data_IF_060378989246
#
_entry.id   IF_060378989246
#
_cell.length_a   1.000
_cell.length_b   1.000
_cell.length_c   1.000
_cell.angle_alpha   90.00
_cell.angle_beta   90.00
_cell.angle_gamma   90.00
#
_symmetry.space_group_name_H-M   'P 1'
#
loop_
_entity.id
_entity.type
_entity.pdbx_description
1 polymer ?
#
# COMPACT_ATOMS: atom_id res chain seq x y z
N UNK A 1 -60.77 32.30 26.78
CA UNK A 1 -59.98 32.95 26.27
C UNK A 1 -58.55 32.65 27.15
N UNK A 2 -58.74 32.91 28.55
CA UNK A 2 -57.56 33.83 29.12
C UNK A 2 -56.47 32.04 29.26
N UNK A 3 -57.48 30.45 29.17
CA UNK A 3 -56.73 29.39 29.26
C UNK A 3 -55.79 29.16 28.27
N UNK A 4 -55.43 29.75 27.42
CA UNK A 4 -55.06 28.90 26.17
C UNK A 4 -53.36 29.79 25.83
N UNK A 5 -53.65 30.64 27.01
CA UNK A 5 -52.01 31.18 26.88
C UNK A 5 -51.00 30.78 27.83
N UNK A 6 -51.74 30.21 29.02
CA UNK A 6 -51.04 29.50 30.06
C UNK A 6 -50.36 28.07 29.30
N UNK A 7 -51.14 27.23 28.99
CA UNK A 7 -50.73 25.96 28.07
C UNK A 7 -49.34 26.02 27.02
N UNK A 8 -49.61 27.65 26.50
CA UNK A 8 -48.42 27.87 25.29
C UNK A 8 -47.25 28.24 25.85
N UNK A 9 -47.06 28.76 27.21
CA UNK A 9 -46.15 29.25 28.04
C UNK A 9 -45.53 28.15 28.41
N UNK A 10 -46.15 27.44 29.56
CA UNK A 10 -45.44 26.30 30.00
C UNK A 10 -44.56 25.17 28.80
N UNK A 11 -45.27 24.92 27.57
CA UNK A 11 -44.22 23.91 26.74
C UNK A 11 -43.72 24.48 26.14
N UNK A 12 -43.36 25.86 26.10
CA UNK A 12 -42.23 26.65 25.45
C UNK A 12 -41.13 26.59 26.63
N UNK A 13 -41.35 26.99 27.88
CA UNK A 13 -40.61 26.48 28.66
C UNK A 13 -39.76 25.05 29.08
N UNK A 14 -40.58 24.42 29.39
CA UNK A 14 -40.35 22.95 29.27
C UNK A 14 -39.12 22.10 28.07
N UNK A 15 -39.62 23.35 26.71
CA UNK A 15 -38.84 22.71 25.34
C UNK A 15 -37.38 23.31 25.77
N UNK A 16 -37.46 24.60 25.90
CA UNK A 16 -36.12 25.32 26.23
C UNK A 16 -35.11 24.88 27.75
N UNK A 17 -35.82 24.45 28.54
CA UNK A 17 -34.98 23.70 29.45
C UNK A 17 -34.29 22.44 29.27
N UNK A 18 -35.01 21.74 28.02
CA UNK A 18 -34.27 20.23 27.72
C UNK A 18 -33.41 20.83 26.48
N UNK A 19 -33.47 21.87 25.91
CA UNK A 19 -32.31 21.73 24.84
C UNK A 19 -30.98 22.65 25.65
N UNK A 20 -31.24 23.27 27.44
CA UNK A 20 -30.26 23.49 27.82
C UNK A 20 -29.65 22.29 28.58
N UNK A 21 -30.37 21.57 29.20
CA UNK A 21 -29.74 20.68 29.46
C UNK A 21 -29.01 19.68 28.81
N UNK A 22 -29.00 19.37 27.46
CA UNK A 22 -28.27 18.54 26.52
C UNK A 22 -27.19 19.39 25.93
N UNK A 23 -27.16 20.50 26.05
CA UNK A 23 -25.81 21.65 25.63
C UNK A 23 -24.72 21.31 26.49
N UNK A 24 -25.44 21.48 28.18
CA UNK A 24 -24.97 21.08 29.19
C UNK A 24 -24.42 19.78 29.87
N UNK A 25 -24.38 18.88 29.08
CA UNK A 25 -24.19 17.84 28.86
C UNK A 25 -23.23 17.12 27.77
N UNK A 26 -22.56 17.95 27.20
CA UNK A 26 -21.50 17.93 25.92
C UNK A 26 -20.44 18.48 26.10
N UNK A 27 -20.37 19.19 27.36
CA UNK A 27 -19.17 20.21 27.35
C UNK A 27 -18.81 19.66 29.04
N UNK A 28 -18.50 18.11 29.03
CA UNK A 28 -17.54 17.82 30.39
C UNK A 28 -16.20 17.96 29.01
N UNK A 29 -15.21 18.73 29.46
CA UNK A 29 -13.94 18.42 28.93
C UNK A 29 -13.21 17.40 29.58
N UNK A 30 -12.99 16.43 28.35
CA UNK A 30 -12.53 15.53 28.76
C UNK A 30 -11.25 15.86 29.04
N UNK A 31 -10.70 15.54 30.17
CA UNK A 31 -9.21 15.43 30.26
C UNK A 31 -8.50 14.34 29.31
N UNK A 32 -7.89 14.76 28.03
CA UNK A 32 -7.18 14.32 27.68
C UNK A 32 -5.91 14.17 28.48
N UNK A 33 -5.76 13.28 29.09
CA UNK A 33 -4.55 12.05 29.15
C UNK A 33 -3.39 12.25 28.19
N UNK A 34 -2.82 13.45 28.59
CA UNK A 34 -1.31 13.39 27.41
C UNK A 34 -0.92 12.60 26.84
N UNK A 35 -1.31 11.84 25.81
CA UNK A 35 -0.94 10.79 25.17
C UNK A 35 0.21 11.25 24.24
N UNK A 36 1.38 11.30 24.93
CA UNK A 36 2.61 11.74 23.73
C UNK A 36 3.34 10.43 23.24
N UNK A 37 2.81 10.31 21.62
CA UNK A 37 3.61 10.05 20.89
C UNK A 37 4.62 10.61 20.34
N UNK A 38 5.69 10.23 19.86
CA UNK A 38 7.02 11.30 18.99
C UNK A 38 6.88 10.96 17.65
N UNK A 39 7.28 12.71 17.23
CA UNK A 39 7.54 12.56 16.19
C UNK A 39 8.87 12.47 15.31
N UNK A 40 9.55 12.11 14.41
CA UNK A 40 10.77 12.27 14.02
C UNK A 40 11.19 13.11 12.86
N UNK A 41 12.60 13.75 13.13
CA UNK A 41 13.16 14.14 12.18
C UNK A 41 14.48 13.70 12.70
N UNK A 42 15.84 13.07 11.74
CA UNK A 42 17.00 12.86 11.64
C UNK A 42 17.71 12.45 13.19
N UNK A 43 17.26 11.13 13.15
CA UNK A 43 17.75 10.41 14.19
C UNK A 43 17.64 11.48 15.91
N UNK A 44 17.27 12.69 15.65
CA UNK A 44 16.57 13.00 17.47
C UNK A 44 15.11 13.26 17.12
N UNK A 45 14.45 12.81 17.94
CA UNK A 45 13.16 12.70 18.46
C UNK A 45 13.00 14.18 19.36
N UNK A 46 12.57 15.33 18.49
CA UNK A 46 12.11 16.20 18.99
C UNK A 46 10.46 16.79 19.51
N UNK A 47 9.92 16.62 20.51
CA UNK A 47 8.55 16.82 21.00
C UNK A 47 7.89 17.98 20.29
N UNK A 48 6.83 17.57 19.27
CA UNK A 48 5.73 18.40 18.77
C UNK A 48 4.56 17.33 18.44
N UNK A 49 3.26 17.99 18.78
CA UNK A 49 1.75 17.03 18.63
C UNK A 49 2.11 16.68 17.44
N UNK A 50 1.41 15.71 16.78
CA UNK A 50 1.24 15.06 15.88
C UNK A 50 2.16 14.58 15.17
N UNK A 51 2.12 13.06 15.40
CA UNK A 51 3.01 11.96 15.03
C UNK A 51 3.04 11.64 13.62
N UNK A 52 4.78 12.32 12.70
CA UNK A 52 4.63 10.92 11.68
C UNK A 52 6.04 10.98 11.46
N UNK A 53 6.55 10.18 12.08
CA UNK A 53 7.94 9.47 11.68
C UNK A 53 7.58 7.75 12.07
N UNK A 54 8.04 6.97 10.79
CA UNK A 54 8.26 5.65 10.67
C UNK A 54 9.32 4.59 11.80
N UNK A 55 10.31 5.48 12.03
CA UNK A 55 11.31 5.19 12.80
C UNK A 55 11.28 5.63 14.55
N UNK A 56 10.49 6.46 14.56
CA UNK A 56 9.99 6.05 16.83
C UNK A 56 9.86 4.63 16.82
N UNK A 57 11.10 4.27 17.45
CA UNK A 57 11.37 3.11 18.12
C UNK A 57 10.10 2.05 17.85
N UNK A 58 10.54 1.51 17.09
CA UNK A 58 9.72 0.20 16.53
C UNK A 58 10.38 -0.89 17.27
N UNK A 59 10.44 -0.41 18.36
CA UNK A 59 11.00 -2.27 19.13
C UNK A 59 10.17 -3.69 18.66
N UNK A 60 10.96 -4.23 19.06
CA UNK A 60 10.03 -5.62 18.46
C UNK A 60 8.49 -6.25 19.58
N UNK A 61 7.23 -6.13 19.05
CA UNK A 61 6.24 -5.90 19.77
C UNK A 61 5.91 -7.84 19.86
N UNK A 62 6.45 -8.28 19.19
CA UNK A 62 5.88 -9.91 19.12
C UNK A 62 7.32 -10.81 19.19
N UNK A 63 7.29 -11.83 19.32
CA UNK A 63 8.47 -13.07 19.05
C UNK A 63 8.73 -13.22 17.97
N UNK A 64 8.33 -12.83 16.91
CA UNK A 64 8.42 -13.06 15.34
C UNK A 64 8.90 -12.14 15.13
N UNK A 65 9.80 -11.21 15.74
CA UNK A 65 10.76 -10.22 15.28
C UNK A 65 11.99 -10.24 14.99
N UNK A 66 12.82 -9.88 14.05
CA UNK A 66 14.10 -9.26 13.60
C UNK A 66 14.19 -8.07 13.60
N UNK A 67 15.83 -7.76 13.02
CA UNK A 67 15.98 -5.85 13.09
C UNK A 67 14.84 -5.46 11.74
N UNK A 68 14.20 -6.77 10.46
CA UNK A 68 13.54 -6.13 9.74
C UNK A 68 12.15 -6.21 9.16
N UNK A 69 11.66 -7.14 9.96
CA UNK A 69 10.68 -7.69 9.64
C UNK A 69 9.91 -8.14 11.67
N UNK A 70 9.01 -7.61 11.37
CA UNK A 70 8.17 -7.71 13.06
C UNK A 70 6.72 -8.20 12.60
N UNK A 71 6.17 -9.13 12.86
CA UNK A 71 5.01 -9.79 12.69
C UNK A 71 3.84 -9.74 14.15
N UNK A 72 2.90 -9.18 14.01
CA UNK A 72 1.95 -9.21 14.49
C UNK A 72 0.76 -9.67 14.72
N UNK A 73 0.40 -10.34 15.42
CA UNK A 73 -0.67 -11.37 15.37
C UNK A 73 -1.41 -11.27 16.72
N UNK A 74 -2.66 -10.45 17.07
CA UNK A 74 -3.29 -10.27 17.97
C UNK A 74 -4.27 -11.23 18.37
N UNK A 75 -5.04 -11.89 17.29
CA UNK A 75 -6.45 -12.93 17.35
C UNK A 75 -5.91 -14.08 16.44
N UNK A 76 -4.28 -14.55 16.43
CA UNK A 76 -4.23 -15.60 15.19
C UNK A 76 -5.28 -16.66 16.11
N UNK A 77 -6.01 -17.87 15.71
CA UNK A 77 -6.17 -19.07 15.97
C UNK A 77 -4.59 -20.25 16.46
N UNK A 78 -4.69 -21.12 16.97
CA UNK A 78 -3.46 -22.13 17.22
C UNK A 78 -2.72 -22.21 15.82
N UNK A 79 -3.78 -22.53 14.94
CA UNK A 79 -3.13 -23.19 13.35
C UNK A 79 -2.27 -21.70 12.83
N UNK A 80 -2.79 -20.84 12.67
CA UNK A 80 -2.05 -19.79 12.49
C UNK A 80 -0.92 -18.99 13.21
N UNK A 81 -0.81 -19.39 14.47
CA UNK A 81 -0.07 -18.88 15.74
C UNK A 81 1.38 -20.41 15.33
N UNK A 82 1.20 -21.40 14.90
CA UNK A 82 1.89 -22.35 14.07
C UNK A 82 2.52 -22.21 12.59
N UNK A 83 1.74 -20.86 11.79
CA UNK A 83 2.87 -21.01 10.92
C UNK A 83 3.54 -19.81 10.75
N UNK A 84 3.33 -18.93 11.87
CA UNK A 84 3.97 -17.38 11.87
C UNK A 84 5.55 -17.66 11.99
N UNK A 85 6.01 -18.33 12.64
CA UNK A 85 7.93 -18.70 12.12
C UNK A 85 8.09 -19.16 10.69
N UNK A 86 7.17 -19.55 9.61
CA UNK A 86 7.32 -20.03 8.41
C UNK A 86 6.94 -18.36 7.28
N UNK A 87 6.16 -17.65 7.85
CA UNK A 87 5.63 -16.13 7.13
C UNK A 87 6.96 -15.28 7.92
N UNK A 88 7.61 -15.81 8.66
CA UNK A 88 8.48 -14.46 8.98
C UNK A 88 9.80 -14.71 8.10
N UNK A 89 9.98 -16.50 7.93
CA UNK A 89 11.09 -16.93 7.29
C UNK A 89 11.02 -16.54 5.99
N UNK A 90 9.75 -16.58 5.16
CA UNK A 90 9.46 -16.59 3.58
C UNK A 90 9.22 -14.39 3.66
N UNK A 91 9.00 -13.95 4.32
CA UNK A 91 9.24 -12.54 4.26
C UNK A 91 10.32 -11.90 4.03
N UNK A 92 11.44 -12.57 5.28
CA UNK A 92 12.76 -11.79 5.10
C UNK A 92 13.37 -12.65 3.72
N UNK A 93 13.03 -13.69 2.82
CA UNK A 93 13.33 -13.90 2.04
C UNK A 93 12.97 -12.65 0.86
N UNK A 94 11.85 -12.22 0.81
CA UNK A 94 10.96 -11.33 0.13
C UNK A 94 11.94 -10.13 0.34
N UNK A 95 11.93 -9.38 1.59
CA UNK A 95 12.44 -8.34 2.12
C UNK A 95 13.73 -8.53 1.00
N UNK A 96 14.25 -8.92 1.44
CA UNK A 96 16.31 -8.76 1.05
C UNK A 96 16.06 -9.31 -0.55
N UNK A 97 15.15 -9.76 -1.31
CA UNK A 97 15.28 -9.49 -2.57
C UNK A 97 14.99 -8.41 -2.97
N UNK A 98 13.51 -7.71 -2.64
CA UNK A 98 13.23 -6.32 -2.91
C UNK A 98 14.17 -5.36 -2.58
N UNK A 99 14.74 -5.64 -1.40
CA UNK A 99 16.50 -4.76 -1.05
C UNK A 99 17.03 -4.47 -2.44
N UNK A 100 17.36 -5.59 -2.70
CA UNK A 100 18.36 -5.95 -3.90
C UNK A 100 18.11 -5.28 -5.24
N UNK A 101 16.42 -4.91 -5.61
CA UNK A 101 16.19 -4.87 -6.28
C UNK A 101 15.48 -3.44 -6.33
N UNK A 102 15.22 -2.81 -5.41
CA UNK A 102 14.36 -1.39 -5.56
C UNK A 102 16.08 -0.61 -5.29
N UNK A 103 16.69 -0.84 -4.69
CA UNK A 103 18.28 -0.54 -4.37
C UNK A 103 18.08 0.61 -2.79
N UNK A 104 17.18 -0.28 -2.59
CA UNK A 104 16.91 0.87 -1.00
C UNK A 104 16.04 -0.05 -0.16
N UNK A 105 16.11 0.35 0.91
CA UNK A 105 15.21 -0.85 2.05
C UNK A 105 14.52 0.11 3.38
N UNK A 106 13.26 -0.19 3.66
CA UNK A 106 13.09 0.30 5.06
C UNK A 106 13.38 -0.70 6.30
N UNK A 107 14.12 0.51 6.88
CA UNK A 107 14.48 -0.40 8.26
C UNK A 107 13.82 -1.33 9.29
N UNK A 108 12.69 -1.03 9.02
CA UNK A 108 11.34 -2.01 9.83
C UNK A 108 10.43 -1.77 8.65
N UNK A 109 9.79 -2.97 8.50
CA UNK A 109 8.16 -3.50 7.95
C UNK A 109 7.51 -4.10 9.57
N UNK A 110 6.32 -3.69 9.35
CA UNK A 110 5.71 -4.49 10.54
C UNK A 110 4.32 -4.98 9.94
N UNK A 111 4.26 -6.29 9.96
CA UNK A 111 3.39 -7.26 9.41
C UNK A 111 2.04 -6.82 10.71
N UNK A 112 0.61 -6.47 10.21
CA UNK A 112 -0.20 -6.74 11.16
C UNK A 112 -0.95 -7.70 10.29
N UNK A 113 -1.15 -8.96 10.40
CA UNK A 113 -1.54 -10.48 10.61
C UNK A 113 -2.66 -10.41 10.79
N UNK A 114 -4.10 -10.31 9.83
CA UNK A 114 -5.53 -10.12 10.78
C UNK A 114 -5.73 -11.93 11.02
N UNK A 115 -6.38 -12.24 12.20
CA UNK A 115 -6.65 -13.70 12.03
C UNK A 115 -7.71 -13.67 10.90
N UNK A 116 -7.62 -14.63 10.28
CA UNK A 116 -8.14 -15.60 8.73
C UNK A 116 -9.85 -15.98 9.67
N UNK A 117 -10.30 -14.82 10.35
CA UNK A 117 -12.10 -14.78 10.70
C UNK A 117 -12.46 -14.50 9.22
N UNK A 118 -12.21 -15.50 7.72
CA UNK A 118 -12.35 -15.30 6.86
C UNK A 118 -14.04 -15.18 6.84
N UNK A 119 -14.42 -13.64 6.13
CA UNK A 119 -16.12 -13.95 5.57
C UNK A 119 -16.21 -14.91 4.17
N UNK A 120 -15.64 -15.93 4.10
CA UNK A 120 -15.60 -16.80 3.11
C UNK A 120 -14.88 -18.39 3.42
N UNK A 121 -16.35 -19.16 4.05
CA UNK A 121 -15.95 -20.42 4.41
C UNK A 121 -15.95 -21.64 3.22
N UNK A 122 -15.34 -21.21 2.03
CA UNK A 122 -15.28 -21.16 1.02
C UNK A 122 -14.13 -22.65 0.82
N UNK A 123 -14.33 -23.84 0.87
CA UNK A 123 -13.69 -25.11 0.70
C UNK A 123 -13.27 -25.05 -0.30
N UNK A 124 -11.99 -25.84 -0.57
CA UNK A 124 -11.07 -25.70 -1.87
C UNK A 124 -11.38 -27.45 -2.67
N UNK A 125 -11.99 -27.51 -3.72
CA UNK A 125 -12.68 -28.08 -4.14
C UNK A 125 -11.76 -29.11 -5.33
N UNK A 126 -10.07 -27.86 -5.76
CA UNK A 126 -9.22 -28.80 -6.39
C UNK A 126 -8.01 -29.25 -6.01
N UNK A 127 -8.20 -30.55 -6.51
CA UNK A 127 -7.35 -31.53 -6.33
C UNK A 127 -6.11 -31.20 -5.93
N UNK A 128 -5.33 -30.13 -6.84
CA UNK A 128 -4.20 -29.29 -6.65
C UNK A 128 -3.87 -28.24 -5.78
N UNK A 129 -5.18 -28.10 -4.81
CA UNK A 129 -5.31 -27.25 -4.10
C UNK A 129 -5.31 -25.92 -4.60
N UNK A 130 -5.48 -24.56 -3.82
CA UNK A 130 -6.29 -23.65 -4.29
C UNK A 130 -5.58 -22.39 -3.72
N UNK A 131 -4.62 -22.04 -4.39
CA UNK A 131 -3.51 -21.05 -4.06
C UNK A 131 -4.33 -19.49 -3.90
N UNK A 132 -4.65 -18.55 -2.42
CA UNK A 132 -4.97 -17.71 -2.33
C UNK A 132 -3.61 -16.67 -2.02
N UNK A 133 -4.06 -15.53 -2.53
CA UNK A 133 -3.09 -14.19 -1.72
C UNK A 133 -4.12 -13.76 -0.67
N UNK A 134 -3.23 -13.76 0.21
CA UNK A 134 -3.79 -13.35 1.30
C UNK A 134 -4.68 -11.98 1.74
N UNK A 135 -4.67 -11.08 0.54
CA UNK A 135 -4.95 -9.88 0.42
C UNK A 135 -4.58 -8.92 2.11
N UNK A 136 -4.88 -7.47 1.45
CA UNK A 136 -4.21 -6.61 2.74
C UNK A 136 -4.27 -5.51 1.92
N UNK A 137 -3.83 -4.36 2.31
CA UNK A 137 -3.35 -3.84 2.38
C UNK A 137 -2.18 -2.59 2.92
N UNK A 138 -1.19 -1.67 2.76
CA UNK A 138 -0.01 -1.67 3.03
C UNK A 138 -0.06 0.28 3.58
N UNK A 139 -0.10 0.63 4.92
CA UNK A 139 0.01 1.76 4.88
C UNK A 139 0.97 2.92 6.08
N UNK A 140 0.88 3.41 6.49
CA UNK A 140 2.21 3.71 7.33
C UNK A 140 2.57 3.25 8.48
N UNK A 141 1.43 2.28 9.18
CA UNK A 141 1.65 1.44 10.54
C UNK A 141 1.80 -0.06 10.35
N UNK A 142 2.36 -0.22 8.47
CA UNK A 142 3.22 -1.10 8.09
C UNK A 142 2.05 -1.97 7.06
N UNK A 143 2.04 -3.49 7.17
CA UNK A 143 1.41 -4.11 5.88
C UNK A 143 -0.25 -4.97 6.82
N UNK A 144 -0.88 -4.51 6.44
CA UNK A 144 -2.15 -4.85 7.17
C UNK A 144 -2.89 -6.32 6.25
N UNK A 145 -2.74 -7.40 6.53
CA UNK A 145 -3.05 -8.90 5.72
C UNK A 145 -4.24 -9.59 6.30
N UNK A 146 -5.55 -9.99 5.33
CA UNK A 146 -6.21 -10.13 5.67
C UNK A 146 -6.52 -11.74 5.87
N UNK A 147 -5.21 -12.27 5.53
CA UNK A 147 -5.30 -13.97 5.35
C UNK A 147 -3.72 -14.14 5.26
N UNK A 148 -3.97 -15.48 5.27
CA UNK A 148 -1.95 -16.00 5.19
C UNK A 148 -2.10 -16.10 3.49
N UNK A 149 -1.16 -16.32 2.88
CA UNK A 149 -0.78 -15.83 1.23
C UNK A 149 -0.54 -17.47 1.40
N UNK A 150 -0.97 -18.08 0.71
CA UNK A 150 -0.45 -19.92 -0.05
C UNK A 150 -1.31 -20.86 -0.09
N UNK A 151 -0.83 -21.86 0.26
CA UNK A 151 -1.84 -23.23 -0.99
C UNK A 151 -2.56 -23.83 0.04
N UNK A 152 -4.07 -23.63 0.09
CA UNK A 152 -5.16 -24.14 0.85
C UNK A 152 -5.36 -25.88 -0.08
N UNK A 153 -5.12 -26.67 0.86
CA UNK A 153 -5.19 -28.03 -0.23
C UNK A 153 -6.83 -28.47 0.18
N UNK A 154 -7.13 -29.55 -1.14
CA UNK A 154 -8.31 -29.79 -0.98
C UNK A 154 -8.69 -30.25 -0.01
N UNK A 155 -10.60 -29.98 0.25
CA UNK A 155 -11.21 -30.50 1.25
C UNK A 155 -11.17 -29.49 2.99
N UNK A 156 -9.63 -27.97 2.40
CA UNK A 156 -9.77 -27.37 3.36
C UNK A 156 -10.32 -25.59 3.13
N UNK A 157 -10.39 -24.99 4.22
CA UNK A 157 -10.97 -23.48 4.20
C UNK A 157 -9.36 -22.78 4.32
N UNK A 158 -8.27 -23.10 4.90
CA UNK A 158 -7.23 -22.32 5.31
C UNK A 158 -6.25 -23.32 4.96
N UNK A 159 -4.88 -22.71 5.06
CA UNK A 159 -3.61 -23.04 5.22
C UNK A 159 -3.34 -23.65 6.67
N UNK A 160 -2.95 -24.65 6.68
CA UNK A 160 -2.64 -26.02 7.95
C UNK A 160 -1.59 -26.10 7.99
N UNK A 161 -0.14 -26.06 6.82
CA UNK A 161 0.99 -26.56 7.36
C UNK A 161 1.54 -25.22 6.94
N UNK A 162 3.00 -25.64 7.16
CA UNK A 162 4.14 -24.50 6.92
C UNK A 162 4.95 -24.65 5.31
N UNK A 163 4.48 -26.15 4.49
CA UNK A 163 5.54 -26.09 3.35
C UNK A 163 4.30 -25.41 2.54
N UNK A 164 3.05 -25.02 2.82
CA UNK A 164 2.44 -24.67 2.40
C UNK A 164 2.08 -22.69 2.47
N UNK A 165 2.44 -22.40 3.70
CA UNK A 165 2.91 -20.72 3.15
C UNK A 165 3.55 -20.24 2.35
N UNK A 166 2.82 -19.03 1.33
CA UNK A 166 3.17 -18.61 0.40
C UNK A 166 4.30 -17.28 0.88
N UNK A 167 4.73 -16.41 -0.29
CA UNK A 167 5.41 -15.25 0.20
C UNK A 167 4.11 -14.12 0.08
N UNK A 168 4.30 -13.13 0.60
CA UNK A 168 3.37 -11.56 0.62
C UNK A 168 4.83 -11.11 0.05
N UNK A 169 4.17 -10.91 -1.60
CA UNK A 169 5.16 -9.90 -2.47
C UNK A 169 4.91 -8.73 -2.60
N UNK A 170 3.49 -8.51 -3.00
CA UNK A 170 2.18 -7.47 -3.36
C UNK A 170 2.72 -6.20 -2.32
N UNK A 171 1.76 -6.82 -1.25
CA UNK A 171 2.13 -5.52 -0.15
C UNK A 171 3.50 -5.42 0.21
N UNK A 172 4.30 -5.94 0.58
CA UNK A 172 5.57 -5.62 0.80
C UNK A 172 6.60 -4.84 -0.78
N UNK A 173 5.55 -4.44 -1.45
CA UNK A 173 6.22 -3.84 -2.30
C UNK A 173 5.72 -2.51 -2.59
N UNK A 174 4.22 -2.56 -2.12
CA UNK A 174 3.82 -1.38 -1.45
C UNK A 174 4.75 -0.33 0.20
N UNK A 175 4.85 -1.23 0.64
CA UNK A 175 5.16 -0.87 1.57
C UNK A 175 7.03 -0.36 1.34
N UNK A 176 7.68 -0.82 0.49
CA UNK A 176 8.84 -0.57 0.13
C UNK A 176 8.91 0.69 -1.02
N UNK A 177 8.14 0.98 -1.80
CA UNK A 177 7.15 1.99 -2.70
C UNK A 177 6.89 3.15 -1.65
N UNK A 178 6.43 3.14 -0.39
CA UNK A 178 5.94 3.89 0.07
C UNK A 178 7.36 4.24 0.89
N UNK A 179 8.18 3.82 1.48
CA UNK A 179 9.05 3.79 2.06
C UNK A 179 10.30 4.87 1.28
N UNK A 180 10.48 4.26 0.10
CA UNK A 180 11.44 5.12 -0.71
C UNK A 180 11.14 6.17 -1.16
N UNK A 181 9.63 6.18 -1.50
CA UNK A 181 9.15 7.30 -2.81
C UNK A 181 8.24 7.69 -2.01
N UNK A 182 7.74 7.60 -0.80
CA UNK A 182 6.55 8.34 -0.44
C UNK A 182 5.09 8.03 -1.40
N UNK A 183 4.42 9.17 -0.97
CA UNK A 183 3.12 9.17 -1.53
C UNK A 183 3.69 9.22 -3.26
N UNK A 184 2.94 8.43 -4.07
CA UNK A 184 3.01 8.58 -5.33
C UNK A 184 1.67 7.79 -6.30
N UNK A 185 1.54 8.18 -7.41
CA UNK A 185 0.32 7.81 -8.00
C UNK A 185 -0.20 6.10 -7.93
N UNK A 186 -1.16 6.30 -7.24
CA UNK A 186 -1.78 4.60 -7.28
C UNK A 186 -1.54 3.64 -8.46
N UNK A 187 -1.98 4.18 -10.00
CA UNK A 187 -1.25 3.00 -10.83
C UNK A 187 -0.12 2.61 -10.80
N UNK A 188 0.82 3.11 -10.42
CA UNK A 188 2.19 3.10 -10.21
C UNK A 188 2.57 2.57 -9.22
N UNK A 189 2.04 2.75 -7.83
CA UNK A 189 2.35 1.67 -6.91
C UNK A 189 1.69 0.53 -6.98
N UNK A 190 0.51 0.26 -7.51
CA UNK A 190 -0.27 -0.81 -8.26
C UNK A 190 0.59 -1.75 -9.03
N UNK A 191 1.04 -1.09 -10.14
CA UNK A 191 2.00 -1.46 -11.27
C UNK A 191 3.28 -2.11 -10.56
N UNK A 192 4.16 -1.42 -10.20
CA UNK A 192 5.22 -1.51 -9.42
C UNK A 192 5.13 -3.18 -8.55
N UNK A 193 4.31 -2.75 -7.85
CA UNK A 193 3.64 -4.15 -6.48
C UNK A 193 3.63 -5.56 -7.67
N UNK A 194 2.38 -5.47 -8.51
CA UNK A 194 2.18 -6.65 -9.63
C UNK A 194 3.30 -6.89 -10.46
N UNK A 195 4.14 -5.80 -10.83
CA UNK A 195 5.24 -6.51 -11.57
C UNK A 195 6.18 -6.97 -11.09
N UNK A 196 6.35 -6.82 -9.47
CA UNK A 196 7.42 -7.18 -8.19
C UNK A 196 7.06 -8.72 -7.97
N UNK A 197 5.73 -8.77 -7.90
CA UNK A 197 5.05 -10.32 -7.48
C UNK A 197 5.32 -11.39 -8.94
N UNK A 198 4.84 -10.69 -9.61
CA UNK A 198 4.64 -11.56 -10.99
C UNK A 198 5.87 -12.06 -12.12
N UNK A 199 6.98 -10.90 -12.13
CA UNK A 199 8.33 -11.36 -12.64
C UNK A 199 8.97 -11.94 -12.35
N UNK A 200 8.76 -13.01 -11.38
CA UNK A 200 10.04 -13.69 -10.51
C UNK A 200 11.36 -12.84 -10.30
N UNK A 201 10.64 -11.38 -9.48
CA UNK A 201 11.92 -10.98 -9.22
C UNK A 201 12.53 -11.74 -7.92
N UNK A 202 12.04 -12.54 -7.45
CA UNK A 202 12.40 -12.89 -6.03
C UNK A 202 12.30 -14.60 -6.55
N UNK A 203 11.41 -14.91 -7.70
CA UNK A 203 11.30 -16.13 -8.19
C UNK A 203 10.73 -17.25 -7.07
N UNK A 204 9.77 -16.61 -6.39
CA UNK A 204 9.44 -17.45 -4.81
C UNK A 204 7.68 -18.26 -5.61
N UNK A 205 7.58 -17.64 -6.79
CA UNK A 205 5.74 -18.29 -6.63
C UNK A 205 5.82 -19.08 -7.88
N UNK A 206 6.13 -19.99 -8.40
CA UNK A 206 5.72 -20.66 -10.04
C UNK A 206 4.65 -20.27 -10.42
N UNK A 207 3.38 -20.55 -9.57
CA UNK A 207 2.18 -20.73 -9.99
C UNK A 207 1.82 -19.55 -9.91
N UNK A 208 2.19 -18.22 -9.59
CA UNK A 208 1.60 -16.96 -9.93
C UNK A 208 2.45 -16.02 -11.12
N UNK A 209 3.61 -16.93 -11.32
CA UNK A 209 4.53 -16.54 -12.95
C UNK A 209 3.84 -16.95 -13.85
N UNK A 210 3.09 -18.12 -13.87
CA UNK A 210 2.10 -18.48 -15.03
C UNK A 210 1.13 -17.27 -15.50
N UNK A 211 0.60 -17.54 -14.13
CA UNK A 211 -1.12 -16.03 -14.57
C UNK A 211 -0.63 -14.86 -15.04
N UNK A 212 0.49 -14.16 -14.54
CA UNK A 212 1.21 -13.06 -15.08
C UNK A 212 1.15 -12.94 -16.77
N UNK A 213 2.16 -14.34 -16.62
CA UNK A 213 2.95 -14.33 -17.77
C UNK A 213 2.02 -14.70 -19.23
N UNK A 214 0.60 -15.65 -18.78
CA UNK A 214 -0.84 -15.67 -19.62
C UNK A 214 -1.10 -14.21 -19.62
N UNK A 215 -1.52 -13.29 -18.25
CA UNK A 215 -2.08 -11.91 -18.72
C UNK A 215 -0.78 -10.94 -19.61
N UNK A 216 0.24 -11.07 -18.93
CA UNK A 216 1.40 -10.02 -20.11
C UNK A 216 1.26 -10.50 -21.51
N UNK A 217 1.27 -11.76 -22.07
CA UNK A 217 1.37 -12.51 -23.23
C UNK A 217 -0.23 -12.39 -23.88
N UNK A 218 -0.98 -11.53 -23.60
CA UNK A 218 -2.50 -11.69 -23.99
C UNK A 218 -2.45 -10.16 -24.18
N UNK A 219 -1.96 -9.45 -23.31
CA UNK A 219 -2.45 -7.68 -23.49
C UNK A 219 -1.19 -7.03 -23.78
N UNK A 220 0.16 -7.77 -24.24
CA UNK A 220 0.92 -7.16 -24.91
C UNK A 220 1.71 -7.44 -25.96
N UNK A 221 1.56 -8.73 -26.63
CA UNK A 221 1.67 -8.89 -27.54
C UNK A 221 0.74 -8.73 -28.33
N UNK A 222 -0.38 -7.68 -27.95
CA UNK A 222 -1.85 -7.41 -29.11
C UNK A 222 -0.88 -6.49 -30.35
N UNK A 223 0.39 -6.37 -30.06
CA UNK A 223 1.22 -5.66 -31.41
C UNK A 223 1.28 -6.63 -32.54
N UNK A 224 1.15 -7.49 -32.08
CA UNK A 224 1.59 -8.70 -33.31
C UNK A 224 0.17 -9.48 -34.03
N UNK A 225 -0.64 -10.56 -32.84
CA UNK A 225 -1.66 -10.97 -34.05
C UNK A 225 -3.06 -11.28 -33.23
N UNK A 226 -2.98 -10.87 -31.77
CA UNK A 226 -4.15 -10.92 -30.63
C UNK A 226 -4.64 -9.67 -30.13
N UNK A 227 -5.39 -9.60 -30.84
CA UNK A 227 -6.00 -7.84 -30.59
C UNK A 227 -7.53 -8.14 -29.23
N UNK A 228 -6.86 -7.88 -28.10
CA UNK A 228 -8.02 -7.50 -27.29
C UNK A 228 -8.91 -7.01 -27.86
N UNK A 229 -9.91 -7.21 -27.69
CA UNK A 229 -10.96 -5.99 -27.77
C UNK A 229 -11.05 -4.97 -27.13
N UNK A 230 -11.20 -3.81 -27.95
CA UNK A 230 -11.46 -2.58 -27.51
C UNK A 230 -12.11 -1.70 -26.52
N UNK A 231 -13.11 -2.94 -26.13
CA UNK A 231 -13.91 -2.62 -24.82
C UNK A 231 -13.17 -2.99 -23.76
N UNK A 232 -12.27 -4.70 -23.73
CA UNK A 232 -11.45 -5.07 -22.32
C UNK A 232 -10.53 -4.15 -22.19
N UNK A 233 -10.04 -3.84 -23.00
CA UNK A 233 -8.99 -3.11 -22.64
C UNK A 233 -9.09 -1.40 -22.43
N UNK A 234 -10.32 -0.35 -22.92
CA UNK A 234 -10.98 0.46 -22.27
C UNK A 234 -11.22 -0.27 -20.40
N UNK A 235 -12.21 -1.28 -20.18
CA UNK A 235 -11.76 -1.82 -18.74
C UNK A 235 -10.97 -1.34 -17.87
N UNK A 236 -9.68 -2.03 -18.52
CA UNK A 236 -8.59 -2.26 -17.99
C UNK A 236 -7.91 -1.12 -17.65
N UNK A 237 -7.71 -0.13 -18.30
CA UNK A 237 -7.53 1.05 -18.09
C UNK A 237 -8.17 1.99 -17.09
N UNK A 238 -9.63 1.44 -16.50
CA UNK A 238 -10.05 2.59 -15.39
C UNK A 238 -9.28 2.40 -14.57
N UNK A 239 -8.78 1.09 -13.63
CA UNK A 239 -8.53 0.83 -12.91
C UNK A 239 -6.93 1.11 -12.33
N UNK A 240 -6.32 1.65 -11.76
CA UNK A 240 -5.10 1.83 -11.01
C UNK A 240 -4.03 0.39 -11.29
N UNK A 241 -4.65 -0.69 -11.26
CA UNK A 241 -3.84 -1.85 -11.80
C UNK A 241 -3.65 -2.19 -12.65
N UNK A 242 -4.44 -2.08 -13.73
CA UNK A 242 -4.71 -2.16 -15.02
C UNK A 242 -4.08 -1.14 -15.65
N UNK A 243 -3.77 0.46 -15.47
CA UNK A 243 -2.73 1.00 -15.91
C UNK A 243 -1.22 0.56 -15.64
N UNK A 244 -1.07 0.24 -14.22
CA UNK A 244 -0.10 0.02 -13.58
C UNK A 244 0.75 -1.29 -14.39
N UNK A 245 0.02 -2.62 -14.79
CA UNK A 245 0.23 -3.52 -15.27
C UNK A 245 0.73 -3.19 -17.07
N UNK A 246 0.11 -2.50 -17.65
CA UNK A 246 0.09 -2.19 -19.02
C UNK A 246 1.37 -1.18 -19.29
N UNK A 247 1.42 -0.17 -18.28
CA UNK A 247 2.63 0.11 -18.06
C UNK A 247 4.29 0.00 -18.42
N UNK A 248 4.04 -1.60 -17.41
CA UNK A 248 5.28 -1.68 -16.79
C UNK A 248 5.59 -2.87 -18.42
N UNK A 249 4.34 -3.68 -18.34
CA UNK A 249 4.58 -4.49 -19.62
C UNK A 249 4.75 -3.79 -20.93
N UNK A 250 4.17 -2.69 -21.21
CA UNK A 250 4.84 -1.63 -22.32
C UNK A 250 5.91 -1.38 -22.19
N UNK A 251 6.85 -0.92 -20.92
CA UNK A 251 7.77 -0.83 -21.08
C UNK A 251 8.82 -1.87 -21.32
N UNK A 252 8.69 -2.97 -21.00
CA UNK A 252 9.24 -4.51 -21.09
C UNK A 252 9.15 -5.08 -22.80
N UNK A 253 8.36 -4.68 -23.35
CA UNK A 253 8.23 -5.33 -24.52
C UNK A 253 7.95 -4.20 -25.82
N UNK A 254 7.77 -2.67 -25.62
CA UNK A 254 7.77 -2.12 -26.94
C UNK A 254 9.05 -1.47 -26.53
N UNK A 255 9.60 -1.33 -25.35
CA UNK A 255 10.83 -0.29 -25.12
C UNK A 255 12.44 -1.50 -24.44
N UNK A 256 12.25 -2.55 -24.53
CA UNK A 256 13.24 -3.46 -24.38
C UNK A 256 13.60 -3.40 -22.74
N UNK A 257 12.77 -2.59 -21.56
CA UNK A 257 13.03 -2.48 -20.66
C UNK A 257 12.90 -3.23 -19.66
N UNK A 258 13.74 -4.30 -19.50
CA UNK A 258 13.75 -5.72 -18.61
C UNK A 258 13.51 -5.23 -16.84
N UNK A 259 13.83 -6.19 -16.07
CA UNK A 259 13.62 -5.88 -14.47
C UNK A 259 15.17 -5.00 -13.84
N UNK A 260 16.31 -5.91 -14.60
CA UNK A 260 17.22 -4.23 -14.31
C UNK A 260 17.13 -2.86 -14.92
N UNK A 261 16.55 -2.29 -15.92
CA UNK A 261 15.78 -1.58 -16.48
C UNK A 261 15.16 -0.83 -15.05
N UNK A 262 14.01 -1.85 -14.71
CA UNK A 262 12.85 -1.25 -13.84
C UNK A 262 13.42 -0.65 -12.66
N UNK A 263 14.50 -1.49 -11.98
CA UNK A 263 15.42 -1.14 -11.13
C UNK A 263 15.87 0.05 -11.07
N UNK A 264 16.59 0.25 -12.06
CA UNK A 264 18.04 1.62 -12.41
C UNK A 264 16.53 2.68 -12.60
N UNK A 265 15.25 2.38 -13.27
CA UNK A 265 14.34 3.50 -12.88
C UNK A 265 13.96 3.68 -11.18
N UNK A 266 13.55 2.70 -10.65
CA UNK A 266 13.11 3.07 -8.93
C UNK A 266 13.80 3.65 -8.50
N UNK A 267 15.65 3.35 -8.51
CA UNK A 267 17.18 4.15 -7.99
C UNK A 267 16.93 5.95 -8.50
N UNK A 268 16.18 5.91 -9.63
CA UNK A 268 16.17 7.40 -10.09
C UNK A 268 15.15 7.76 -9.41
N UNK A 269 14.56 7.43 -9.24
CA UNK A 269 13.46 7.73 -8.47
C UNK A 269 13.46 8.23 -7.21
N UNK A 270 14.19 6.96 -6.36
CA UNK A 270 14.55 7.85 -5.32
C UNK A 270 15.69 8.46 -4.78
N UNK A 271 16.52 8.73 -5.39
CA UNK A 271 17.62 9.59 -5.29
C UNK A 271 16.96 10.73 -6.03
N UNK A 272 16.19 11.29 -6.92
CA UNK A 272 14.98 12.14 -7.11
C UNK A 272 14.25 12.82 -5.92
N UNK A 273 13.89 11.53 -4.90
CA UNK A 273 13.00 12.44 -3.96
C UNK A 273 13.88 12.78 -2.67
N UNK A 274 15.07 12.05 -2.67
CA UNK A 274 16.28 12.50 -1.60
C UNK A 274 16.80 13.83 -2.13
N UNK A 275 17.04 14.51 -3.24
CA UNK A 275 17.76 15.40 -3.68
C UNK A 275 16.15 16.77 -3.68
N UNK A 276 15.07 16.29 -3.73
CA UNK A 276 14.14 16.93 -3.41
C UNK A 276 13.90 17.86 -2.51
N UNK A 277 15.21 18.95 -1.89
CA UNK A 277 14.89 20.40 -1.43
C UNK A 277 14.65 21.53 -2.13
N UNK A 278 14.12 22.40 -1.19
CA UNK A 278 14.33 24.26 -1.54
C UNK A 278 12.61 23.74 -2.12
N UNK A 279 13.20 25.14 -3.55
CA UNK A 279 11.36 24.73 -4.31
C UNK A 279 10.87 23.50 -4.70
N UNK A 280 11.82 22.40 -4.95
CA UNK A 280 11.08 21.37 -5.33
C UNK A 280 10.12 20.96 -4.45
N UNK A 281 10.56 21.00 -2.85
CA UNK A 281 9.66 20.53 -1.94
C UNK A 281 8.69 21.52 -1.79
N UNK A 282 8.72 22.76 -1.41
CA UNK A 282 7.46 23.50 -1.37
C UNK A 282 6.62 23.58 -2.15
N UNK A 283 7.26 23.21 -3.55
CA UNK A 283 6.28 23.25 -4.53
C UNK A 283 5.30 21.94 -4.86
N UNK A 284 6.06 20.49 -3.93
CA UNK A 284 5.43 19.29 -3.85
C UNK A 284 4.27 19.40 -2.67
N UNK A 285 4.52 20.51 -1.71
CA UNK A 285 3.46 20.49 -0.64
C UNK A 285 2.48 21.10 -0.91
N UNK A 286 2.09 22.26 -1.78
CA UNK A 286 1.28 22.79 -1.98
C UNK A 286 -0.29 21.60 -2.64
N UNK A 287 0.18 20.58 -3.00
CA UNK A 287 -0.53 19.30 -3.16
C UNK A 287 -1.09 18.67 -2.33
N UNK A 288 -0.83 18.63 -0.76
CA UNK A 288 -0.75 17.95 -0.04
C UNK A 288 -2.13 18.33 0.65
N UNK A 289 -3.20 17.62 0.69
CA UNK A 289 -4.42 18.08 1.47
C UNK A 289 -4.33 18.38 2.90
N UNK A 290 -4.79 19.63 3.32
CA UNK A 290 -4.88 20.28 4.12
C UNK A 290 -3.27 20.39 5.02
N UNK A 291 -2.80 21.27 4.47
CA UNK A 291 -1.20 21.32 4.82
C UNK A 291 -1.46 22.34 5.92
N UNK A 292 -1.93 23.32 6.53
CA UNK A 292 -2.26 24.34 7.33
C UNK A 292 -1.64 24.13 8.58
N UNK A 293 -1.58 23.02 9.15
CA UNK A 293 -1.23 22.78 10.86
C UNK A 293 0.32 21.92 10.93
N UNK A 294 0.64 21.63 9.86
CA UNK A 294 1.79 20.28 9.35
C UNK A 294 3.33 21.33 9.60
N UNK A 295 4.20 21.02 10.30
CA UNK A 295 5.16 20.97 10.38
C UNK A 295 6.01 20.05 9.57
N UNK A 296 5.57 19.94 7.98
CA UNK A 296 6.49 19.11 6.95
C UNK A 296 7.68 19.52 6.72
N UNK A 297 8.53 18.50 6.56
CA UNK A 297 9.94 17.80 6.35
C UNK A 297 10.05 17.26 4.74
N UNK A 298 11.16 17.51 3.91
CA UNK A 298 11.70 16.87 2.89
C UNK A 298 11.70 14.90 3.18
N UNK A 299 11.38 14.80 4.57
CA UNK A 299 11.96 13.14 4.84
C UNK A 299 9.80 12.92 4.85
N UNK A 300 9.27 13.27 4.57
CA UNK A 300 7.77 13.27 5.24
C UNK A 300 7.35 12.52 3.81
N UNK A 301 6.76 11.47 4.18
CA UNK A 301 6.56 10.48 2.94
C UNK A 301 4.98 11.08 2.43
N UNK A 302 4.05 11.84 3.13
CA UNK A 302 2.70 12.20 2.60
C UNK A 302 3.14 13.23 1.23
N UNK A 303 4.03 13.54 1.45
CA UNK A 303 4.25 14.24 0.68
C UNK A 303 4.63 13.80 -1.21
N UNK A 304 3.35 14.12 -2.13
CA UNK A 304 3.58 13.48 -3.34
C UNK A 304 4.89 13.90 -4.38
N UNK A 305 5.83 13.87 -4.00
CA UNK A 305 7.01 14.44 -4.22
C UNK A 305 7.01 13.78 -6.35
N UNK A 306 6.80 12.15 -6.01
CA UNK A 306 7.08 11.43 -7.37
C UNK A 306 5.63 11.49 -8.08
N UNK A 307 5.33 12.43 -8.83
CA UNK A 307 4.45 12.97 -9.65
C UNK A 307 4.15 11.93 -10.75
N UNK A 308 3.10 11.82 -11.81
CA UNK A 308 3.07 11.51 -13.06
C UNK A 308 4.60 11.75 -14.28
N UNK A 309 5.01 13.20 -14.50
CA UNK A 309 5.24 13.36 -14.84
C UNK A 309 7.00 13.59 -14.53
N UNK A 310 7.68 13.34 -12.99
CA UNK A 310 8.60 12.76 -12.93
C UNK A 310 8.66 11.54 -12.98
N UNK A 311 7.54 10.41 -12.38
CA UNK A 311 8.26 9.31 -13.55
C UNK A 311 7.92 8.94 -14.82
N UNK A 312 7.90 9.84 -15.82
CA UNK A 312 7.36 9.48 -17.28
C UNK A 312 9.48 10.08 -17.15
N UNK A 313 9.77 11.19 -16.85
CA UNK A 313 11.01 11.82 -16.97
C UNK A 313 12.44 10.65 -16.54
N UNK A 314 12.07 10.42 -15.65
CA UNK A 314 12.76 9.46 -14.64
C UNK A 314 12.87 8.09 -15.55
N UNK A 315 11.88 7.63 -16.13
CA UNK A 315 11.84 6.64 -16.84
C UNK A 315 12.55 6.86 -17.83
N UNK A 316 12.01 7.58 -18.67
CA UNK A 316 12.80 8.36 -20.04
C UNK A 316 14.23 8.61 -20.25
N UNK A 317 14.85 8.99 -18.85
CA UNK A 317 16.40 9.17 -18.83
C UNK A 317 16.89 7.88 -18.58
N UNK A 318 16.27 7.05 -18.01
CA UNK A 318 16.81 4.94 -17.64
C UNK A 318 16.95 5.09 -19.51
N UNK A 319 15.40 4.73 -20.43
CA UNK A 319 15.10 3.96 -21.12
C UNK A 319 15.95 4.33 -22.30
N UNK A 320 15.97 5.98 -22.43
CA UNK A 320 16.71 6.41 -23.39
C UNK A 320 15.51 6.64 -24.86
N UNK A 321 14.53 6.93 -24.58
CA UNK A 321 13.44 7.09 -25.28
C UNK A 321 12.13 7.84 -25.16
N UNK A 322 11.08 8.32 -25.68
CA UNK A 322 9.95 9.30 -25.40
C UNK A 322 8.86 8.31 -24.85
N UNK A 323 8.22 8.48 -23.56
CA UNK A 323 7.22 7.77 -23.30
C UNK A 323 5.93 8.70 -23.46
N UNK A 324 5.73 9.45 -23.68
CA UNK A 324 4.78 10.56 -24.21
C UNK A 324 3.62 9.88 -24.88
N UNK A 325 3.30 9.08 -25.94
CA UNK A 325 2.68 7.99 -26.53
C UNK A 325 1.84 6.94 -24.92
N UNK A 326 2.74 6.78 -25.00
CA UNK A 326 2.44 5.38 -24.00
C UNK A 326 2.10 6.20 -22.60
N UNK A 327 2.22 7.73 -22.46
CA UNK A 327 1.70 7.88 -21.44
C UNK A 327 0.03 8.33 -21.33
N UNK A 328 0.26 9.13 -22.70
CA UNK A 328 -1.40 9.47 -23.94
C UNK A 328 -1.96 8.11 -23.60
N UNK A 329 -1.38 7.26 -24.12
CA UNK A 329 -2.18 6.17 -24.72
C UNK A 329 -2.78 5.55 -23.62
N UNK A 330 -2.24 5.40 -22.15
CA UNK A 330 -2.85 4.89 -20.72
C UNK A 330 -3.47 6.12 -19.88
N UNK A 331 -3.53 6.85 -20.53
CA UNK A 331 -4.21 8.40 -20.08
C UNK A 331 -4.10 8.91 -18.85
N UNK A 332 -2.46 8.32 -18.77
CA UNK A 332 -1.74 9.25 -17.56
C UNK A 332 -1.26 10.29 -17.20
N UNK A 333 -2.02 11.22 -16.25
CA UNK A 333 -1.75 12.66 -16.60
C UNK A 333 -3.05 13.48 -17.34
N UNK A 334 -3.98 13.26 -17.41
CA UNK A 334 -5.24 13.51 -18.24
C UNK A 334 -6.20 13.13 -16.84
N UNK A 335 -6.62 14.24 -16.62
CA UNK A 335 -7.39 14.62 -15.50
C UNK A 335 -9.07 14.41 -15.86
N UNK A 336 -8.88 12.84 -15.03
CA UNK A 336 -10.37 11.71 -15.14
C UNK A 336 -11.17 12.22 -14.21
#
# INVERSE_FOLDING_TARGET
MKDRTIILSTVIIIVLSISILVLLSFNKPQQTEEYNFPTCGNEICERGEEAYCLDCNLSCKSEFCNPNVNIICEDCSKTENLLLPKILENQLVVYKCLSDYYGYQPTKIIYHTISNKNESEKICEQERGCYVSGGGFSDRDGIKQDSITGLIRKGQTEITKEEDVGFETHELSHAFTLYGLGKVPSWFNEGIAIYSESKSICGLNPLANDEFSDFVSKYVNASSDVKIPDSEYDRIKRTSHGVGILYFSSLYVKYGCDKICVSEILRSLYEYRKNCVGNCFENAKENVLYPQNLSLSNNDLRIPIITNEIIKQKSEEVINKDLTELFLELGIGQNI
#
